data_IF_835738259274
#
_entry.id   IF_835738259274
#
_cell.length_a   1.000
_cell.length_b   1.000
_cell.length_c   1.000
_cell.angle_alpha   90.00
_cell.angle_beta   90.00
_cell.angle_gamma   90.00
#
_symmetry.space_group_name_H-M   'P 1'
#
loop_
_entity.id
_entity.type
_entity.pdbx_description
1 polymer ?
#
# COMPACT_ATOMS: atom_id res chain seq x y z
N UNK A 1 11.68 79.07 55.50
CA UNK A 1 12.11 78.83 54.85
C UNK A 1 11.40 78.03 53.52
N UNK A 2 12.16 78.60 52.68
CA UNK A 2 11.12 78.29 51.17
C UNK A 2 12.19 78.14 50.25
N UNK A 3 11.67 76.91 49.35
CA UNK A 3 12.45 76.26 48.45
C UNK A 3 13.81 76.09 47.86
N UNK A 4 13.76 74.90 47.22
CA UNK A 4 14.37 74.83 45.69
C UNK A 4 14.22 73.26 45.92
N UNK A 5 13.30 72.27 45.11
CA UNK A 5 12.99 71.37 44.22
C UNK A 5 13.77 71.31 43.03
N UNK A 6 15.44 70.75 42.98
CA UNK A 6 15.90 70.41 41.62
C UNK A 6 14.97 68.82 41.36
N UNK A 7 14.30 68.75 39.82
CA UNK A 7 14.06 67.88 39.20
C UNK A 7 15.09 67.62 38.51
N UNK A 8 15.63 66.58 38.29
CA UNK A 8 16.63 65.57 37.97
C UNK A 8 15.90 64.95 36.78
N UNK A 9 15.99 65.09 35.11
CA UNK A 9 15.13 63.84 34.46
C UNK A 9 15.72 62.67 34.18
N UNK A 10 15.08 61.98 34.84
CA UNK A 10 15.86 60.42 34.27
C UNK A 10 15.25 59.61 32.71
N UNK A 11 16.15 60.08 31.88
CA UNK A 11 15.80 59.43 30.33
C UNK A 11 15.86 58.14 30.58
N UNK A 12 14.71 57.42 30.91
CA UNK A 12 14.70 55.79 30.61
C UNK A 12 15.30 55.31 29.08
N UNK A 13 15.96 55.12 28.73
CA UNK A 13 16.06 54.69 27.48
C UNK A 13 15.98 53.40 27.74
N UNK A 14 15.00 52.92 27.02
CA UNK A 14 14.36 51.74 26.62
C UNK A 14 15.10 51.15 25.11
N UNK A 15 16.22 51.05 25.53
CA UNK A 15 16.72 49.86 24.41
C UNK A 15 15.19 48.39 24.08
N UNK A 16 14.72 48.74 23.28
CA UNK A 16 13.47 47.48 22.85
C UNK A 16 14.88 47.40 21.53
N UNK A 17 16.00 46.42 21.97
CA UNK A 17 16.57 45.41 20.74
C UNK A 17 15.48 44.75 20.48
N UNK A 18 14.71 44.55 19.66
CA UNK A 18 14.04 43.62 18.62
C UNK A 18 15.03 43.03 17.79
N UNK A 19 15.66 41.77 19.00
CA UNK A 19 15.78 40.75 18.35
C UNK A 19 15.07 40.34 16.87
N UNK A 20 14.81 40.69 15.86
CA UNK A 20 14.66 39.99 15.18
C UNK A 20 15.44 38.49 14.97
N UNK A 21 14.78 37.69 15.54
CA UNK A 21 14.80 36.28 15.11
C UNK A 21 14.81 35.89 13.92
N UNK A 22 15.92 36.09 12.66
CA UNK A 22 16.16 35.59 11.36
C UNK A 22 16.41 34.35 12.01
N UNK A 23 15.54 33.64 10.79
CA UNK A 23 15.05 32.01 11.13
C UNK A 23 16.30 31.59 10.24
N UNK A 24 16.48 30.21 10.66
CA UNK A 24 17.63 29.80 10.19
C UNK A 24 17.10 29.03 9.32
N UNK A 25 17.74 29.43 8.18
CA UNK A 25 17.72 28.24 7.05
C UNK A 25 18.11 26.61 6.86
N UNK A 26 17.68 25.92 6.44
CA UNK A 26 17.78 24.63 6.28
C UNK A 26 18.96 24.56 4.98
N UNK A 27 20.05 23.54 5.61
CA UNK A 27 21.23 23.38 4.74
C UNK A 27 20.78 22.57 3.38
N UNK A 28 20.89 23.66 2.09
CA UNK A 28 20.62 23.18 0.54
C UNK A 28 21.67 22.56 -0.02
N UNK A 29 22.53 21.38 0.15
CA UNK A 29 23.89 21.73 -0.96
C UNK A 29 24.04 21.61 -2.51
N UNK A 30 22.93 21.38 -3.40
CA UNK A 30 22.73 21.68 -4.53
C UNK A 30 23.79 23.22 -5.06
N UNK A 31 23.86 23.96 -4.49
CA UNK A 31 24.58 24.92 -4.99
C UNK A 31 26.32 24.61 -4.75
N UNK A 32 26.77 23.91 -3.75
CA UNK A 32 27.90 23.80 -3.84
C UNK A 32 27.55 22.42 -4.76
N UNK A 33 27.60 21.88 -4.89
CA UNK A 33 27.56 20.47 -5.68
C UNK A 33 27.96 20.73 -7.50
N UNK A 34 27.20 22.12 -7.69
CA UNK A 34 26.58 22.68 -8.74
C UNK A 34 27.95 23.78 -9.11
N UNK A 35 28.80 23.55 -8.07
CA UNK A 35 29.97 24.61 -8.04
C UNK A 35 31.19 23.47 -8.55
N UNK A 36 30.79 22.27 -7.86
CA UNK A 36 31.92 21.34 -7.45
C UNK A 36 32.63 21.46 -6.51
N UNK A 37 31.96 22.08 -5.55
CA UNK A 37 32.92 22.48 -4.06
C UNK A 37 32.20 21.12 -3.39
N UNK A 38 32.73 19.97 -4.40
CA UNK A 38 32.04 18.80 -3.20
C UNK A 38 33.00 18.52 -1.44
N UNK A 39 33.73 18.69 -1.53
CA UNK A 39 34.84 18.74 0.01
C UNK A 39 33.59 19.26 1.38
N UNK A 40 33.59 20.55 0.93
CA UNK A 40 32.86 21.75 1.13
C UNK A 40 31.37 21.49 1.79
N UNK A 41 30.79 20.83 0.58
CA UNK A 41 29.32 20.11 0.50
C UNK A 41 29.29 18.55 1.90
N UNK A 42 30.82 17.87 1.42
CA UNK A 42 31.05 17.02 2.88
C UNK A 42 30.99 17.31 3.62
N UNK A 43 32.02 18.63 4.02
CA UNK A 43 31.85 18.64 5.34
C UNK A 43 30.72 19.31 6.25
N UNK A 44 29.90 20.59 5.19
CA UNK A 44 29.12 21.12 6.05
C UNK A 44 27.65 20.11 6.15
N UNK A 45 28.06 19.21 6.13
CA UNK A 45 26.61 18.17 6.24
C UNK A 45 27.18 17.09 7.33
N UNK A 46 28.23 16.78 7.46
CA UNK A 46 28.38 16.42 9.04
C UNK A 46 27.47 16.84 9.95
N UNK A 47 27.39 15.71 10.57
CA UNK A 47 26.15 15.48 11.78
C UNK A 47 27.18 14.87 12.80
N UNK A 48 26.96 15.93 14.08
CA UNK A 48 27.64 15.50 15.10
C UNK A 48 27.44 13.91 15.82
N UNK A 49 28.46 13.53 15.59
CA UNK A 49 28.32 11.88 16.21
C UNK A 49 28.17 11.62 17.30
N UNK A 50 28.18 12.86 18.25
CA UNK A 50 28.13 12.69 20.15
C UNK A 50 25.87 12.53 20.30
N UNK A 51 25.70 13.26 19.28
CA UNK A 51 24.07 13.74 19.51
C UNK A 51 23.59 12.22 19.35
N UNK A 52 24.09 11.14 18.12
CA UNK A 52 23.67 9.95 17.23
C UNK A 52 24.40 8.98 17.79
N UNK A 53 24.60 8.51 18.91
CA UNK A 53 25.18 6.35 18.95
C UNK A 53 26.68 6.79 18.18
N UNK A 54 27.35 7.83 18.79
CA UNK A 54 28.56 8.07 18.32
C UNK A 54 28.68 7.81 16.36
N UNK A 55 28.23 7.86 16.15
CA UNK A 55 27.80 7.16 14.63
C UNK A 55 28.22 8.21 13.57
N UNK A 56 29.01 8.30 12.86
CA UNK A 56 29.33 9.33 11.47
C UNK A 56 28.22 9.01 10.43
N UNK A 57 27.79 10.18 10.49
CA UNK A 57 26.73 10.86 9.55
C UNK A 57 26.56 12.01 9.10
N UNK A 58 25.79 12.25 7.78
CA UNK A 58 25.89 13.25 7.05
C UNK A 58 24.40 13.66 7.01
N UNK A 59 23.46 14.57 6.81
CA UNK A 59 22.54 14.97 6.73
C UNK A 59 22.59 16.35 5.82
N UNK A 60 21.28 16.57 4.88
CA UNK A 60 21.30 17.73 4.42
C UNK A 60 20.20 17.73 3.25
N UNK A 61 19.46 19.00 2.72
CA UNK A 61 18.46 18.81 1.50
C UNK A 61 19.42 18.76 -0.06
N UNK A 62 19.01 17.94 -0.77
CA UNK A 62 19.30 18.15 -2.17
C UNK A 62 17.85 18.76 -2.87
N UNK A 63 17.93 19.79 -3.63
CA UNK A 63 17.31 20.15 -4.59
C UNK A 63 17.25 19.37 -5.90
N UNK A 64 15.86 18.44 -5.75
CA UNK A 64 15.50 17.76 -6.64
C UNK A 64 14.81 17.76 -7.75
N UNK A 65 13.62 19.49 -7.88
CA UNK A 65 13.16 20.21 -8.97
C UNK A 65 13.41 21.61 -8.50
N UNK A 66 14.11 22.01 -9.32
CA UNK A 66 14.51 23.60 -9.17
C UNK A 66 13.62 24.16 -9.98
N UNK A 67 12.47 23.83 -10.52
CA UNK A 67 11.26 24.67 -11.58
C UNK A 67 10.34 24.60 -10.05
N UNK A 68 9.91 23.81 -8.93
CA UNK A 68 9.04 23.68 -7.99
C UNK A 68 10.04 24.65 -6.61
N UNK A 69 11.06 24.42 -6.97
CA UNK A 69 12.05 24.77 -5.29
C UNK A 69 12.04 23.56 -4.53
N UNK A 70 11.54 21.93 -5.06
CA UNK A 70 11.48 21.17 -4.32
C UNK A 70 12.96 20.49 -3.73
N UNK A 71 12.84 20.19 -2.57
CA UNK A 71 14.10 19.60 -1.97
C UNK A 71 13.67 18.56 -1.12
N UNK A 72 14.83 17.38 -1.23
CA UNK A 72 14.65 16.49 -0.75
C UNK A 72 15.82 16.31 0.78
N UNK A 73 15.27 15.85 1.79
CA UNK A 73 16.22 15.77 3.12
C UNK A 73 16.69 14.24 2.92
N UNK A 74 17.99 13.87 3.07
CA UNK A 74 18.75 12.31 3.49
C UNK A 74 19.30 12.73 4.40
N UNK A 75 19.53 11.58 5.03
CA UNK A 75 20.55 11.07 6.20
C UNK A 75 21.08 9.66 5.87
N UNK A 76 22.23 10.36 5.39
CA UNK A 76 22.99 9.34 4.96
C UNK A 76 24.19 8.73 6.04
N UNK A 77 24.22 7.23 6.03
CA UNK A 77 25.12 6.78 6.97
C UNK A 77 25.97 6.19 6.15
N UNK A 78 27.62 6.22 5.91
CA UNK A 78 28.33 5.67 5.37
C UNK A 78 28.03 4.30 5.42
N UNK A 79 28.48 3.27 4.29
CA UNK A 79 28.64 1.46 4.61
C UNK A 79 29.43 1.17 3.28
N UNK A 80 30.11 0.14 4.01
CA UNK A 80 31.09 -0.32 3.07
C UNK A 80 30.30 -1.26 1.98
N UNK A 81 29.46 -1.67 1.87
CA UNK A 81 28.43 -2.34 0.59
C UNK A 81 27.04 -2.06 0.37
N UNK A 82 27.16 -1.71 -1.22
CA UNK A 82 26.10 -1.46 -1.79
C UNK A 82 25.09 -2.36 -1.88
N UNK A 83 23.72 -1.74 -2.10
CA UNK A 83 22.40 -3.08 -1.69
C UNK A 83 21.13 -2.04 -1.66
N UNK A 84 20.12 -2.51 -1.87
CA UNK A 84 18.85 -1.94 -1.48
C UNK A 84 17.81 -3.01 -0.56
N UNK A 85 17.61 -2.41 0.44
CA UNK A 85 16.88 -2.87 1.48
C UNK A 85 15.62 -2.34 1.49
N UNK A 86 14.44 -2.93 1.08
CA UNK A 86 13.26 -2.49 1.53
C UNK A 86 12.24 -3.10 2.54
N UNK A 87 11.48 -2.58 3.57
CA UNK A 87 10.50 -3.34 4.19
C UNK A 87 9.43 -3.30 3.47
N UNK A 88 8.48 -4.25 3.54
CA UNK A 88 6.69 -4.11 2.82
C UNK A 88 6.66 -2.92 1.98
N UNK A 89 7.24 -2.95 0.90
CA UNK A 89 6.76 -2.36 -0.13
C UNK A 89 5.66 -2.50 -0.63
N UNK A 90 5.31 -1.52 -1.61
CA UNK A 90 4.53 -2.03 -2.34
C UNK A 90 5.61 -0.98 -4.07
N UNK A 91 5.51 -1.95 -4.56
CA UNK A 91 6.79 -1.76 -5.81
C UNK A 91 5.67 -1.53 -7.15
N UNK A 92 4.79 -2.11 -7.27
CA UNK A 92 3.76 -2.05 -8.64
C UNK A 92 2.07 -2.31 -7.79
N UNK A 93 1.23 -1.95 -8.39
CA UNK A 93 0.37 -2.11 -7.65
C UNK A 93 -0.15 -3.72 -8.54
N UNK A 94 0.36 -4.20 -9.12
CA UNK A 94 -0.16 -5.29 -9.09
C UNK A 94 -0.27 -6.47 -7.64
N UNK A 95 0.80 -5.69 -7.14
CA UNK A 95 1.21 -6.12 -5.56
C UNK A 95 0.07 -6.15 -4.70
N UNK A 96 -0.96 -5.15 -5.08
CA UNK A 96 -2.04 -5.16 -4.07
C UNK A 96 -3.15 -4.68 -4.66
N UNK A 97 -3.57 -6.40 -5.38
CA UNK A 97 -5.01 -6.33 -6.77
C UNK A 97 -6.06 -7.03 -5.71
N UNK A 98 -5.86 -7.83 -4.82
CA UNK A 98 -6.93 -8.70 -3.89
C UNK A 98 -6.85 -8.57 -2.49
N UNK A 99 -7.58 -7.49 -2.17
CA UNK A 99 -7.67 -6.96 -0.55
C UNK A 99 -8.31 -8.45 0.15
N UNK A 100 -9.80 -8.41 -0.62
CA UNK A 100 -10.61 -9.82 -0.59
C UNK A 100 -10.02 -10.67 0.02
N UNK A 101 -9.25 -11.22 -0.82
CA UNK A 101 -8.63 -12.92 -0.99
C UNK A 101 -7.33 -12.38 0.60
N UNK A 102 -7.09 -11.03 0.69
CA UNK A 102 -6.09 -11.06 1.63
C UNK A 102 -6.99 -11.42 3.15
N UNK A 103 -7.78 -10.69 3.16
CA UNK A 103 -9.14 -11.10 4.35
C UNK A 103 -9.06 -11.91 4.65
N UNK A 104 -10.18 -12.77 3.75
CA UNK A 104 -10.75 -14.15 3.67
C UNK A 104 -9.42 -15.23 4.57
N UNK A 105 -8.04 -15.12 3.70
CA UNK A 105 -7.02 -15.80 4.72
C UNK A 105 -7.05 -16.02 5.67
N UNK A 106 -6.96 -14.80 5.58
CA UNK A 106 -6.69 -14.14 7.30
C UNK A 106 -7.70 -14.70 8.44
N UNK A 107 -9.04 -14.74 7.65
CA UNK A 107 -9.95 -15.26 8.13
C UNK A 107 -11.11 -14.40 9.10
N UNK A 108 -10.38 -12.88 8.70
CA UNK A 108 -10.97 -11.83 8.78
C UNK A 108 -12.79 -11.85 8.27
N UNK A 109 -12.82 -12.15 7.26
CA UNK A 109 -14.17 -12.47 6.73
C UNK A 109 -14.16 -13.76 5.90
N UNK A 110 -15.06 -14.11 6.07
CA UNK A 110 -16.27 -15.56 5.67
C UNK A 110 -16.36 -15.13 4.07
N UNK A 111 -17.04 -16.40 3.64
CA UNK A 111 -17.71 -16.26 1.98
C UNK A 111 -18.31 -15.18 1.87
N UNK A 112 -19.15 -14.64 3.14
CA UNK A 112 -20.32 -14.00 2.97
C UNK A 112 -19.74 -12.23 2.71
N UNK A 113 -18.91 -12.76 4.20
CA UNK A 113 -17.81 -10.73 4.24
C UNK A 113 -17.16 -10.69 2.61
N UNK A 114 -16.61 -11.72 2.00
CA UNK A 114 -16.09 -11.77 0.62
C UNK A 114 -17.26 -11.08 -0.66
N UNK A 115 -18.46 -11.90 -0.35
CA UNK A 115 -19.23 -11.51 -1.36
C UNK A 115 -19.80 -9.58 -0.90
N UNK A 116 -20.39 -9.29 0.23
CA UNK A 116 -20.07 -8.67 0.48
C UNK A 116 -19.16 -6.64 0.09
N UNK A 117 -18.06 -7.57 -0.11
CA UNK A 117 -16.59 -6.38 -0.70
C UNK A 117 -16.50 -6.91 -2.06
N UNK A 118 -16.98 -7.79 -2.69
CA UNK A 118 -16.97 -8.28 -4.26
C UNK A 118 -17.18 -6.93 -5.24
N UNK A 119 -18.15 -6.00 -4.89
CA UNK A 119 -18.32 -5.03 -6.27
C UNK A 119 -17.65 -4.48 -5.95
N UNK A 120 -16.75 -3.78 -4.85
CA UNK A 120 -15.34 -3.00 -4.58
C UNK A 120 -14.54 -3.22 -5.32
N UNK A 121 -14.55 -4.23 -4.93
CA UNK A 121 -13.30 -5.70 -5.36
C UNK A 121 -13.11 -5.57 -6.83
N UNK A 122 -14.40 -5.79 -7.73
CA UNK A 122 -14.49 -6.04 -9.25
C UNK A 122 -13.91 -4.54 -9.66
N UNK A 123 -14.72 -3.27 -9.24
CA UNK A 123 -14.75 -2.19 -9.65
C UNK A 123 -12.91 -1.77 -9.53
N UNK A 124 -12.25 -1.98 -8.40
CA UNK A 124 -11.21 -1.89 -7.88
C UNK A 124 -10.07 -2.19 -9.20
N UNK A 125 -10.51 -3.52 -9.32
CA UNK A 125 -9.46 -4.34 -10.31
C UNK A 125 -9.82 -4.11 -11.77
N UNK A 126 -10.49 -3.56 -12.18
CA UNK A 126 -10.98 -2.69 -13.01
C UNK A 126 -10.53 -1.73 -13.69
N UNK A 127 -10.85 -0.37 -12.62
CA UNK A 127 -9.87 0.53 -12.52
C UNK A 127 -8.28 0.54 -12.81
N UNK A 128 -7.71 -0.64 -12.06
CA UNK A 128 -6.30 -1.09 -12.08
C UNK A 128 -5.95 -1.00 -13.63
N UNK A 129 -7.26 -2.24 -14.02
CA UNK A 129 -6.46 -2.43 -15.62
C UNK A 129 -6.58 -1.49 -16.64
N UNK A 130 -7.98 -0.51 -16.32
CA UNK A 130 -7.67 0.89 -17.43
C UNK A 130 -6.91 1.85 -16.92
N UNK A 131 -5.67 1.88 -16.19
CA UNK A 131 -4.64 2.25 -16.00
C UNK A 131 -5.49 3.73 -15.12
N UNK A 132 -6.46 3.68 -14.51
CA UNK A 132 -7.35 5.19 -13.85
C UNK A 132 -6.61 5.15 -12.57
N UNK A 133 -5.57 6.14 -12.61
CA UNK A 133 -5.03 6.35 -11.34
C UNK A 133 -5.53 6.88 -10.33
N UNK A 134 -6.94 7.62 -10.40
CA UNK A 134 -7.42 8.96 -9.23
C UNK A 134 -8.46 7.78 -9.10
N UNK A 135 -9.61 6.87 -9.84
CA UNK A 135 -10.17 6.16 -9.17
C UNK A 135 -10.13 4.91 -9.05
N UNK A 136 -8.74 4.07 -9.23
CA UNK A 136 -8.06 2.97 -8.54
C UNK A 136 -7.91 3.61 -7.23
N UNK A 137 -7.09 4.54 -6.97
CA UNK A 137 -6.76 5.17 -5.49
C UNK A 137 -8.52 4.76 -4.97
N UNK A 138 -9.12 5.92 -4.99
CA UNK A 138 -10.50 6.09 -4.27
C UNK A 138 -11.27 4.45 -4.06
N UNK A 139 -11.43 3.94 -5.39
CA UNK A 139 -11.61 2.56 -4.86
C UNK A 139 -11.11 1.73 -3.96
N UNK A 140 -9.77 1.39 -3.76
CA UNK A 140 -9.17 0.80 -2.84
C UNK A 140 -8.99 1.45 -1.06
N UNK A 141 -9.56 2.94 -1.26
CA UNK A 141 -9.66 3.39 -0.19
C UNK A 141 -11.35 2.65 0.38
N UNK A 142 -11.91 2.77 -0.06
CA UNK A 142 -13.54 2.21 -0.40
C UNK A 142 -13.78 0.80 0.19
N UNK A 143 -12.56 0.17 -0.43
CA UNK A 143 -12.65 -1.00 -0.41
C UNK A 143 -12.14 -1.74 0.68
N UNK A 144 -10.97 -1.18 1.29
CA UNK A 144 -10.13 -1.06 2.15
C UNK A 144 -11.22 -0.67 3.63
N UNK A 145 -11.95 0.39 3.54
CA UNK A 145 -12.63 0.86 4.68
C UNK A 145 -14.05 -0.34 5.19
N UNK A 146 -14.54 -0.66 3.64
CA UNK A 146 -15.57 -1.98 3.71
C UNK A 146 -15.25 -2.85 4.44
N UNK A 147 -13.43 -3.49 4.27
CA UNK A 147 -13.41 -4.76 4.72
C UNK A 147 -13.03 -4.22 5.78
N UNK A 148 -12.56 -3.03 6.68
CA UNK A 148 -12.10 -2.64 8.12
C UNK A 148 -13.11 -2.88 9.07
N UNK A 149 -14.18 -2.21 8.97
CA UNK A 149 -15.78 -2.45 9.44
C UNK A 149 -16.41 -3.85 9.48
N UNK A 150 -16.70 -4.65 8.27
CA UNK A 150 -16.60 -5.73 8.43
C UNK A 150 -15.88 -6.89 9.35
N UNK A 151 -14.97 -6.51 9.58
CA UNK A 151 -13.52 -7.27 10.51
C UNK A 151 -13.76 -6.48 11.75
N UNK A 152 -14.23 -5.57 11.68
CA UNK A 152 -14.20 -4.47 13.14
C UNK A 152 -12.79 -4.41 13.18
N UNK A 153 -11.91 -3.51 11.99
CA UNK A 153 -10.39 -3.56 12.09
C UNK A 153 -10.28 -1.76 12.39
N UNK A 154 -9.80 -1.04 13.05
CA UNK A 154 -9.45 -0.13 13.39
C UNK A 154 -8.16 0.43 12.66
N UNK A 155 -7.45 -0.74 11.69
CA UNK A 155 -6.09 -0.33 11.32
C UNK A 155 -5.61 -1.44 10.31
N UNK A 156 -4.66 -1.59 9.54
CA UNK A 156 -4.19 -2.47 8.85
C UNK A 156 -2.73 -2.53 8.39
N UNK A 157 -2.06 -1.88 9.69
CA UNK A 157 -0.55 -2.16 9.59
C UNK A 157 -0.32 -3.71 10.41
N UNK A 158 -1.27 -4.29 11.21
CA UNK A 158 -0.73 -5.16 11.98
C UNK A 158 -2.24 -5.62 12.52
N UNK A 159 -2.70 -7.58 11.97
CA UNK A 159 -3.92 -7.77 12.30
C UNK A 159 -4.07 -8.52 13.40
N UNK A 160 -3.07 -8.19 14.46
CA UNK A 160 -3.21 -8.54 15.82
C UNK A 160 -3.37 -8.02 16.91
N UNK A 161 -2.68 -6.51 16.46
CA UNK A 161 -2.64 -5.40 17.70
C UNK A 161 -2.64 -4.17 16.78
N UNK A 162 -2.51 -3.14 17.57
CA UNK A 162 -2.75 -1.45 17.36
C UNK A 162 -1.20 -1.13 16.88
N UNK A 163 -0.57 -0.38 16.01
CA UNK A 163 0.95 -0.11 15.65
C UNK A 163 0.83 1.26 16.61
N UNK A 164 1.72 1.14 17.52
CA UNK A 164 1.79 2.22 18.78
C UNK A 164 2.84 3.61 17.85
N UNK A 165 2.08 3.91 17.79
CA UNK A 165 2.91 5.23 16.66
C UNK A 165 4.65 6.03 17.41
N UNK A 166 5.05 6.97 16.24
CA UNK A 166 6.34 6.85 17.06
C UNK A 166 5.92 8.46 17.69
N UNK A 167 5.23 8.43 18.75
CA UNK A 167 4.76 9.13 19.69
C UNK A 167 5.77 10.79 20.51
N UNK A 168 7.07 9.96 20.50
CA UNK A 168 8.59 10.31 21.42
C UNK A 168 9.17 10.90 20.29
N UNK A 169 9.18 10.31 18.86
CA UNK A 169 10.18 11.23 17.94
C UNK A 169 9.70 12.54 17.89
N UNK A 170 8.25 13.10 17.38
CA UNK A 170 8.49 14.41 17.51
C UNK A 170 8.92 15.21 18.73
N UNK A 171 8.86 14.98 19.82
CA UNK A 171 9.11 16.02 20.83
C UNK A 171 11.33 16.09 21.22
N UNK A 172 11.24 14.71 20.12
CA UNK A 172 13.25 14.55 19.86
C UNK A 172 13.44 15.25 18.96
N UNK A 173 12.89 15.21 18.11
CA UNK A 173 13.53 15.69 16.53
C UNK A 173 13.41 17.02 16.16
N UNK A 174 12.40 17.58 16.90
CA UNK A 174 12.15 19.40 17.55
C UNK A 174 13.29 19.97 18.23
N UNK A 175 13.88 19.04 19.27
CA UNK A 175 14.59 20.04 19.91
C UNK A 175 15.87 21.27 19.47
N UNK A 176 15.95 22.04 19.69
CA UNK A 176 17.22 22.94 18.91
C UNK A 176 18.50 22.23 18.74
N UNK A 177 19.23 21.63 19.52
CA UNK A 177 20.20 20.74 19.53
C UNK A 177 20.27 19.72 18.27
N UNK A 178 18.76 19.00 18.28
CA UNK A 178 18.27 18.15 17.22
C UNK A 178 18.41 18.54 15.56
N UNK A 179 17.69 19.81 15.37
CA UNK A 179 17.74 20.40 14.48
C UNK A 179 19.00 21.09 14.02
N UNK A 180 19.31 21.64 14.69
CA UNK A 180 20.83 22.20 14.15
C UNK A 180 21.74 21.05 13.82
N UNK A 181 22.12 19.95 14.40
CA UNK A 181 22.83 18.56 14.24
C UNK A 181 22.33 17.83 12.88
N UNK A 182 20.87 17.94 12.75
CA UNK A 182 20.32 17.37 11.40
C UNK A 182 20.67 18.49 9.95
N UNK A 183 20.27 19.86 10.43
CA UNK A 183 20.61 20.88 9.55
C UNK A 183 19.38 21.34 8.71
N UNK A 184 18.25 21.19 9.73
CA UNK A 184 16.96 21.57 8.98
C UNK A 184 16.66 22.87 9.05
N UNK A 185 17.06 23.51 9.71
CA UNK A 185 16.92 25.18 9.89
C UNK A 185 15.58 24.64 10.90
N UNK A 186 14.59 25.95 10.64
CA UNK A 186 13.61 26.47 11.08
C UNK A 186 12.18 25.71 10.86
N UNK A 187 12.48 24.59 9.48
CA UNK A 187 11.91 24.02 8.93
C UNK A 187 10.67 23.06 10.49
N UNK A 188 9.25 22.97 9.90
CA UNK A 188 8.46 22.27 10.83
C UNK A 188 8.21 20.61 10.41
N UNK A 189 8.68 19.58 11.19
CA UNK A 189 8.46 18.64 11.31
C UNK A 189 7.14 17.95 11.40
N UNK A 190 6.63 17.16 10.26
CA UNK A 190 5.40 17.17 10.34
C UNK A 190 5.52 14.91 9.50
N UNK A 191 4.73 14.33 10.19
CA UNK A 191 4.72 12.53 10.14
C UNK A 191 3.97 12.14 8.52
N UNK A 192 3.07 12.96 8.38
CA UNK A 192 2.32 13.14 6.65
C UNK A 192 1.93 14.46 6.48
N UNK A 193 1.51 15.01 5.36
CA UNK A 193 1.24 16.34 4.64
C UNK A 193 0.23 15.71 3.87
N UNK A 194 -0.86 15.74 3.84
CA UNK A 194 -2.58 15.43 3.24
C UNK A 194 -2.07 16.19 1.93
N UNK A 195 -1.27 17.59 1.36
CA UNK A 195 -1.65 18.14 0.47
C UNK A 195 -0.73 17.05 -0.66
N UNK A 196 0.75 16.86 0.22
CA UNK A 196 1.10 15.93 -0.62
C UNK A 196 0.47 14.39 -1.30
N UNK A 197 0.09 14.26 0.02
CA UNK A 197 -0.31 12.92 -0.40
C UNK A 197 -1.28 13.50 -1.40
N UNK A 198 -2.58 13.71 -1.42
CA UNK A 198 -3.23 14.39 -2.79
C UNK A 198 -2.52 14.74 -4.12
N UNK A 199 -1.53 15.20 -3.91
CA UNK A 199 -1.14 15.37 -5.28
C UNK A 199 -0.16 14.89 -5.85
N UNK A 200 0.12 13.19 -5.34
CA UNK A 200 0.87 12.09 -5.76
C UNK A 200 0.13 10.99 -5.80
N UNK A 201 -1.54 11.08 -5.67
CA UNK A 201 -2.31 10.35 -6.27
C UNK A 201 -2.23 10.05 -7.77
N UNK A 202 -2.24 11.20 -8.92
CA UNK A 202 -1.84 10.77 -10.08
C UNK A 202 -1.14 9.69 -10.15
N UNK A 203 -0.06 9.84 -9.58
CA UNK A 203 1.29 8.31 -9.73
C UNK A 203 1.10 6.90 -9.15
N UNK A 204 -0.29 7.05 -8.69
CA UNK A 204 -0.43 5.63 -7.94
C UNK A 204 -0.43 3.86 -8.64
N UNK A 205 -0.68 3.91 -9.93
CA UNK A 205 -0.21 2.89 -10.47
C UNK A 205 1.03 2.85 -11.37
N UNK A 206 1.73 4.39 -11.11
CA UNK A 206 2.84 4.35 -12.19
C UNK A 206 3.82 3.13 -11.41
N UNK A 207 4.65 1.86 -12.20
CA UNK A 207 5.47 1.22 -12.22
C UNK A 207 6.56 1.76 -11.53
N UNK A 208 7.07 0.55 -10.81
CA UNK A 208 8.70 0.69 -10.19
C UNK A 208 9.30 -0.36 -10.84
N UNK A 209 8.83 -1.64 -11.19
CA UNK A 209 9.35 -2.51 -11.58
C UNK A 209 10.55 -2.56 -12.91
N UNK A 210 10.96 -1.42 -13.77
CA UNK A 210 11.82 -1.09 -14.64
C UNK A 210 13.18 -0.64 -13.84
N UNK A 211 13.16 -0.01 -12.70
CA UNK A 211 13.87 0.51 -11.80
C UNK A 211 14.90 -0.59 -11.39
N UNK A 212 14.05 -1.47 -10.81
CA UNK A 212 14.12 -2.63 -9.46
C UNK A 212 14.87 -3.59 -10.76
N UNK A 213 14.24 -4.33 -11.99
CA UNK A 213 15.10 -5.00 -13.18
C UNK A 213 16.28 -4.35 -13.21
N UNK A 214 16.79 -2.95 -13.50
CA UNK A 214 17.70 -2.62 -13.80
C UNK A 214 18.91 -2.32 -12.53
N UNK A 215 18.34 -2.48 -11.34
CA UNK A 215 19.08 -2.68 -10.01
C UNK A 215 19.36 -4.23 -9.74
N UNK A 216 18.65 -5.10 -9.82
CA UNK A 216 18.91 -6.54 -9.66
C UNK A 216 20.26 -7.27 -10.69
N UNK A 217 20.26 -6.67 -11.36
CA UNK A 217 21.37 -6.62 -12.53
C UNK A 217 23.11 -6.25 -11.98
N UNK A 218 22.92 -5.64 -10.61
CA UNK A 218 23.98 -4.76 -10.66
C UNK A 218 23.87 -4.88 -8.91
N UNK A 219 23.05 -4.95 -8.13
CA UNK A 219 23.07 -5.22 -6.72
C UNK A 219 22.39 -6.06 -6.23
N UNK A 220 22.28 -6.33 -4.80
CA UNK A 220 21.75 -7.25 -4.28
C UNK A 220 20.58 -6.28 -3.78
N UNK A 221 19.40 -7.21 -4.09
CA UNK A 221 18.22 -6.52 -2.82
C UNK A 221 17.50 -7.50 -1.98
N UNK A 222 17.17 -6.69 -0.62
CA UNK A 222 16.67 -7.62 -0.15
C UNK A 222 14.76 -6.70 0.06
N UNK A 223 14.19 -7.73 -0.16
CA UNK A 223 12.79 -7.12 0.69
C UNK A 223 12.59 -8.07 1.61
N UNK A 224 12.01 -7.53 2.80
CA UNK A 224 11.99 -8.06 3.82
C UNK A 224 10.19 -7.91 4.17
N UNK A 225 9.23 -8.31 4.38
CA UNK A 225 7.77 -8.04 4.88
C UNK A 225 7.22 -8.82 6.05
N UNK A 226 6.25 -8.68 6.92
CA UNK A 226 5.80 -8.68 8.14
C UNK A 226 4.68 -9.46 7.80
N UNK A 227 4.57 -10.57 7.99
CA UNK A 227 3.47 -11.88 8.14
C UNK A 227 2.27 -10.71 8.25
N UNK A 228 1.97 -10.11 9.34
CA UNK A 228 0.61 -9.24 9.72
C UNK A 228 0.53 -8.20 8.70
N UNK A 229 0.81 -8.09 8.27
CA UNK A 229 0.62 -6.93 7.44
C UNK A 229 -0.61 -6.94 6.78
N UNK A 230 -1.68 -6.16 6.42
CA UNK A 230 -2.71 -6.11 5.77
C UNK A 230 -2.85 -5.12 4.60
N UNK A 231 -1.87 -3.69 4.80
CA UNK A 231 -1.48 -2.77 3.84
C UNK A 231 -0.44 -3.89 2.25
N UNK A 232 0.20 -3.87 3.16
CA UNK A 232 1.46 -4.63 1.96
C UNK A 232 1.56 -6.68 2.21
N UNK A 233 0.63 -6.89 1.69
CA UNK A 233 0.75 -8.67 1.78
C UNK A 233 1.93 -9.07 1.49
N UNK A 234 2.46 -9.83 2.08
CA UNK A 234 3.96 -10.37 1.87
C UNK A 234 3.28 -11.10 0.66
N UNK A 235 2.38 -12.59 0.41
CA UNK A 235 2.18 -13.39 -0.57
C UNK A 235 1.62 -12.90 -1.79
N UNK A 236 0.86 -11.64 -1.60
CA UNK A 236 0.33 -10.80 -3.02
C UNK A 236 1.46 -10.30 -3.71
N UNK A 237 2.51 -9.52 -3.19
CA UNK A 237 3.66 -8.92 -3.36
C UNK A 237 4.29 -9.78 -3.69
N UNK A 238 5.04 -10.57 -3.42
CA UNK A 238 5.82 -11.95 -3.56
C UNK A 238 5.17 -12.27 -5.27
N UNK A 239 4.22 -12.41 -4.99
CA UNK A 239 3.28 -13.17 -6.26
C UNK A 239 3.78 -12.21 -7.64
N UNK A 240 3.37 -11.28 -7.34
CA UNK A 240 3.61 -10.14 -8.30
C UNK A 240 4.97 -9.59 -9.04
N UNK A 241 5.35 -9.74 -7.71
CA UNK A 241 7.03 -9.52 -8.29
C UNK A 241 7.98 -11.28 -9.29
N UNK A 242 7.45 -12.40 -8.60
CA UNK A 242 7.53 -13.44 -9.69
C UNK A 242 7.08 -13.22 -10.59
N UNK A 243 6.00 -13.14 -10.73
CA UNK A 243 5.22 -13.02 -12.38
C UNK A 243 5.97 -11.56 -13.04
N UNK A 244 6.25 -10.40 -12.83
CA UNK A 244 6.35 -9.55 -13.55
C UNK A 244 8.06 -8.81 -13.59
N UNK A 245 8.23 -9.39 -12.63
CA UNK A 245 10.22 -8.83 -12.12
C UNK A 245 11.09 -9.37 -13.48
N UNK A 246 11.71 -8.87 -14.43
CA UNK A 246 12.96 -9.53 -15.10
C UNK A 246 14.15 -9.14 -14.88
N UNK A 247 15.07 -9.84 -14.96
CA UNK A 247 16.61 -9.63 -15.30
C UNK A 247 17.26 -11.33 -15.02
N UNK A 248 18.59 -10.83 -15.28
CA UNK A 248 19.70 -12.52 -16.11
C UNK A 248 19.37 -13.39 -14.83
N UNK A 249 19.47 -12.96 -13.92
CA UNK A 249 19.43 -14.29 -13.01
C UNK A 249 18.23 -14.95 -12.28
N UNK A 250 17.25 -14.33 -12.87
CA UNK A 250 15.51 -14.52 -12.05
C UNK A 250 15.39 -15.93 -11.89
N UNK A 251 15.71 -16.95 -13.23
CA UNK A 251 15.79 -18.56 -13.29
C UNK A 251 16.31 -19.15 -11.48
N UNK A 252 17.45 -18.28 -11.18
CA UNK A 252 18.34 -18.79 -9.70
C UNK A 252 17.57 -18.21 -8.50
N UNK A 253 16.56 -17.18 -8.59
CA UNK A 253 15.48 -16.83 -8.16
C UNK A 253 14.47 -17.97 -7.64
N UNK A 254 13.87 -17.95 -9.04
CA UNK A 254 12.38 -19.26 -8.95
C UNK A 254 12.59 -20.09 -8.70
N UNK A 255 14.17 -21.06 -8.77
CA UNK A 255 14.53 -22.55 -8.71
C UNK A 255 14.54 -22.86 -6.62
N UNK A 256 15.02 -21.75 -6.43
CA UNK A 256 15.80 -21.59 -4.74
C UNK A 256 14.47 -21.83 -4.08
N UNK A 257 14.42 -22.91 -3.24
CA UNK A 257 13.55 -22.99 -1.60
C UNK A 257 13.04 -22.16 -1.15
N UNK A 258 11.93 -22.10 -0.75
CA UNK A 258 11.41 -20.90 0.62
C UNK A 258 12.00 -21.76 1.81
N UNK A 259 12.74 -21.41 2.65
CA UNK A 259 13.07 -22.02 3.84
C UNK A 259 12.90 -21.47 5.13
N UNK A 260 12.65 -22.10 6.39
CA UNK A 260 12.94 -21.35 7.38
C UNK A 260 14.22 -20.83 7.67
N UNK A 261 13.96 -19.48 8.51
CA UNK A 261 15.45 -18.65 8.66
C UNK A 261 15.21 -18.79 10.28
N UNK A 262 16.05 -19.20 11.22
CA UNK A 262 16.26 -18.99 12.57
C UNK A 262 17.02 -17.72 13.14
N UNK A 263 16.66 -17.64 14.66
CA UNK A 263 16.84 -16.29 15.25
C UNK A 263 16.75 -17.23 16.69
N UNK A 264 17.90 -16.88 17.51
CA UNK A 264 17.97 -17.52 18.81
C UNK A 264 17.14 -18.48 18.96
N UNK A 265 17.56 -19.69 18.18
CA UNK A 265 17.03 -21.32 18.44
C UNK A 265 15.12 -21.06 18.14
N UNK A 266 14.87 -20.41 17.39
CA UNK A 266 13.31 -20.18 16.66
C UNK A 266 13.40 -19.76 15.43
N UNK A 267 12.49 -20.00 14.95
CA UNK A 267 11.96 -20.11 13.71
C UNK A 267 11.01 -18.36 13.60
N UNK A 268 11.80 -17.41 13.04
CA UNK A 268 11.44 -15.78 12.96
C UNK A 268 10.69 -15.78 11.52
N UNK A 269 10.64 -16.70 10.41
CA UNK A 269 10.01 -16.79 9.56
C UNK A 269 10.69 -17.42 8.07
N UNK A 270 10.27 -16.88 7.23
CA UNK A 270 10.81 -17.85 6.18
C UNK A 270 11.55 -17.00 5.04
N UNK A 271 12.58 -17.52 4.23
CA UNK A 271 13.53 -16.70 3.37
C UNK A 271 13.59 -17.59 1.97
N UNK A 272 13.51 -16.80 1.10
CA UNK A 272 13.79 -16.95 -0.35
C UNK A 272 15.00 -16.19 -1.03
N UNK A 273 16.19 -17.02 -1.59
CA UNK A 273 17.04 -15.64 -1.96
C UNK A 273 17.93 -16.85 -3.38
N UNK A 274 18.08 -15.65 -4.17
CA UNK A 274 18.92 -16.22 -5.76
C UNK A 274 18.77 -15.39 -6.93
N UNK A 275 19.54 -15.15 -7.29
CA UNK A 275 19.93 -14.33 -8.12
C UNK A 275 20.29 -12.91 -7.87
N UNK A 276 20.70 -12.56 -6.97
CA UNK A 276 20.43 -11.31 -6.37
C UNK A 276 18.87 -10.73 -5.42
N UNK A 277 18.05 -11.52 -5.16
CA UNK A 277 16.86 -11.26 -5.15
C UNK A 277 17.15 -11.87 -3.51
N UNK A 278 16.86 -11.20 -2.32
CA UNK A 278 16.44 -12.68 -1.19
C UNK A 278 14.93 -11.42 -0.79
N UNK A 279 14.26 -12.75 -0.60
CA UNK A 279 12.92 -12.34 0.14
C UNK A 279 12.98 -12.94 1.13
N UNK A 280 12.37 -12.01 3.01
CA UNK A 280 12.42 -12.61 3.86
C UNK A 280 10.94 -12.05 4.10
N UNK A 281 10.16 -13.16 4.60
CA UNK A 281 8.86 -13.47 5.44
C UNK A 281 9.66 -12.84 7.01
N UNK A 282 9.05 -12.69 8.21
CA UNK A 282 9.09 -12.13 9.23
C UNK A 282 7.72 -12.57 10.14
N UNK A 283 7.72 -13.79 10.94
CA UNK A 283 6.88 -14.03 11.76
C UNK A 283 6.16 -13.15 12.78
N UNK A 284 5.04 -12.92 13.27
CA UNK A 284 4.66 -11.81 14.14
C UNK A 284 4.80 -10.52 13.59
N UNK A 285 5.40 -10.09 12.67
CA UNK A 285 5.32 -8.59 12.39
C UNK A 285 4.72 -8.26 11.72
N UNK A 286 3.96 -6.63 11.61
CA UNK A 286 2.69 -6.31 10.85
C UNK A 286 4.11 -5.23 9.78
N UNK A 287 3.11 -4.17 9.10
CA UNK A 287 3.88 -3.44 9.11
C UNK A 287 5.26 -2.64 8.64
N UNK A 288 5.09 -2.50 10.23
CA UNK A 288 6.74 -1.52 10.28
C UNK A 288 7.40 -2.62 11.24
N UNK A 289 8.13 -3.67 10.86
CA UNK A 289 8.69 -4.90 11.39
C UNK A 289 9.54 -4.37 12.16
N UNK A 290 10.30 -3.02 12.07
CA UNK A 290 11.13 -3.08 13.37
C UNK A 290 10.69 -2.48 14.08
N UNK A 291 9.47 -2.06 14.25
CA UNK A 291 8.39 -1.57 16.12
C UNK A 291 8.32 -3.16 16.22
N UNK A 292 7.78 -3.88 15.73
CA UNK A 292 6.94 -5.01 15.80
C UNK A 292 8.10 -5.94 16.93
N UNK A 293 8.98 -6.40 15.97
CA UNK A 293 10.49 -7.19 15.32
C UNK A 293 11.46 -6.95 15.69
N UNK A 294 11.87 -5.73 16.19
CA UNK A 294 13.54 -5.03 16.43
C UNK A 294 14.77 -5.73 16.07
N UNK A 295 14.96 -6.61 17.45
CA UNK A 295 15.87 -7.76 17.19
C UNK A 295 16.30 -8.61 15.61
N UNK A 296 14.87 -8.87 15.59
CA UNK A 296 14.78 -9.87 14.27
C UNK A 296 15.10 -8.99 12.44
N UNK A 297 14.56 -7.50 13.06
CA UNK A 297 14.74 -6.46 11.55
C UNK A 297 16.42 -6.38 12.14
N UNK A 298 16.94 -5.86 12.86
CA UNK A 298 18.00 -6.07 13.10
C UNK A 298 19.24 -7.06 12.47
N UNK A 299 19.18 -8.13 12.76
CA UNK A 299 19.25 -9.29 12.58
C UNK A 299 19.67 -9.29 11.11
N UNK A 300 18.36 -9.18 10.39
CA UNK A 300 17.76 -9.30 8.89
C UNK A 300 19.19 -8.18 8.10
N UNK A 301 18.97 -6.86 8.74
CA UNK A 301 19.78 -5.97 8.57
C UNK A 301 21.38 -5.93 8.19
N UNK A 302 21.56 -6.20 9.64
CA UNK A 302 23.41 -6.99 9.90
C UNK A 302 23.86 -8.12 9.17
N UNK A 303 22.60 -9.11 8.76
CA UNK A 303 23.48 -10.11 7.50
C UNK A 303 23.48 -9.78 6.51
N UNK A 304 22.14 -8.65 5.80
CA UNK A 304 22.48 -8.30 4.54
C UNK A 304 23.70 -7.20 4.59
N UNK A 305 24.07 -6.42 5.32
CA UNK A 305 25.28 -5.42 5.14
C UNK A 305 26.40 -6.32 5.50
N UNK A 306 26.54 -7.30 5.73
CA UNK A 306 28.13 -8.28 6.05
C UNK A 306 27.90 -9.34 5.18
N UNK A 307 26.79 -9.40 4.64
CA UNK A 307 26.66 -10.50 3.20
C UNK A 307 26.72 -11.82 4.30
N UNK A 308 26.06 -11.90 4.90
CA UNK A 308 26.03 -13.23 5.73
C UNK A 308 24.41 -14.37 5.25
N UNK A 309 24.36 -15.44 5.37
CA UNK A 309 23.63 -15.62 4.81
C UNK A 309 22.72 -16.19 6.36
N UNK A 310 21.12 -16.67 6.05
CA UNK A 310 20.37 -16.52 7.11
C UNK A 310 20.61 -18.62 7.60
N UNK A 311 20.68 -18.88 8.88
CA UNK A 311 20.54 -19.66 9.36
C UNK A 311 19.02 -20.62 9.31
N UNK A 312 19.27 -22.07 9.29
CA UNK A 312 18.04 -22.68 9.15
C UNK A 312 18.41 -23.53 10.27
N UNK A 313 16.77 -24.12 10.67
CA UNK A 313 16.66 -25.03 11.73
C UNK A 313 18.12 -25.95 11.71
N UNK A 314 18.90 -26.62 12.07
CA UNK A 314 19.79 -28.23 12.22
C UNK A 314 19.17 -29.21 11.73
N UNK A 315 18.12 -29.51 11.85
CA UNK A 315 17.08 -30.59 12.02
C UNK A 315 16.23 -30.86 10.36
N UNK A 316 16.43 -29.12 9.87
CA UNK A 316 15.75 -28.72 8.80
C UNK A 316 16.34 -29.31 7.61
N UNK A 317 15.90 -30.13 6.88
CA UNK A 317 16.42 -30.85 5.76
C UNK A 317 15.56 -30.55 4.21
N UNK A 318 15.33 -29.97 3.10
CA UNK A 318 14.87 -29.83 1.87
C UNK A 318 14.92 -30.87 1.31
N UNK A 319 14.28 -31.85 1.47
CA UNK A 319 14.17 -33.48 0.82
C UNK A 319 13.20 -33.38 -0.74
N UNK A 320 13.76 -34.27 -1.89
CA UNK A 320 13.78 -34.61 -3.04
C UNK A 320 14.08 -33.10 -3.66
N UNK A 321 13.86 -33.46 -5.33
CA UNK A 321 13.97 -32.11 -5.97
C UNK A 321 13.16 -31.13 -5.60
N UNK A 322 13.47 -29.50 -5.95
CA UNK A 322 12.68 -28.62 -5.46
C UNK A 322 12.05 -28.37 -6.89
N UNK A 323 10.69 -28.75 -6.95
CA UNK A 323 9.96 -28.53 -8.14
C UNK A 323 10.24 -27.06 -9.08
N UNK A 324 9.79 -27.08 -10.29
CA UNK A 324 10.15 -25.54 -10.82
C UNK A 324 8.70 -24.81 -10.54
N UNK A 325 9.13 -23.69 -10.37
CA UNK A 325 8.57 -22.67 -9.48
C UNK A 325 7.09 -22.82 -10.71
N UNK A 326 6.27 -22.62 -10.28
CA UNK A 326 4.67 -22.33 -10.96
C UNK A 326 3.90 -21.67 -10.18
N UNK A 327 3.32 -20.58 -10.99
CA UNK A 327 2.01 -19.51 -9.95
C UNK A 327 1.26 -20.14 -9.95
N UNK A 328 0.89 -20.23 -8.30
CA UNK A 328 0.09 -20.73 -7.39
C UNK A 328 -1.37 -20.45 -7.72
N UNK A 329 -2.35 -21.38 -8.00
CA UNK A 329 -3.95 -21.10 -8.43
C UNK A 329 -4.81 -21.78 -7.56
N UNK A 330 -5.21 -20.87 -7.02
CA UNK A 330 -6.58 -21.67 -6.07
C UNK A 330 -7.26 -22.62 -6.37
N UNK A 331 -7.40 -24.33 -5.80
CA UNK A 331 -7.65 -25.27 -6.24
C UNK A 331 -9.18 -25.30 -6.85
N UNK A 332 -10.16 -23.90 -6.02
CA UNK A 332 -11.30 -23.56 -6.24
C UNK A 332 -11.35 -22.94 -7.59
N UNK A 333 -10.39 -22.05 -8.38
CA UNK A 333 -10.53 -21.50 -9.50
C UNK A 333 -9.84 -22.42 -10.67
N UNK A 334 -8.90 -23.30 -9.88
CA UNK A 334 -8.85 -25.05 -11.05
C UNK A 334 -9.51 -25.72 -11.61
N UNK A 335 -10.72 -25.65 -10.50
CA UNK A 335 -11.53 -26.60 -11.61
C UNK A 335 -12.20 -25.53 -12.57
N UNK A 336 -11.90 -26.54 -13.45
CA UNK A 336 -12.86 -25.93 -15.16
C UNK A 336 -14.44 -25.51 -14.56
N UNK A 337 -14.47 -24.69 -15.48
CA UNK A 337 -15.67 -23.76 -15.00
C UNK A 337 -15.76 -24.92 -16.30
N UNK A 338 -17.26 -25.69 -16.30
CA UNK A 338 -17.66 -26.20 -17.52
C UNK A 338 -18.17 -25.42 -18.06
N UNK A 339 -17.53 -24.89 -19.41
CA UNK A 339 -17.71 -24.23 -20.65
C UNK A 339 -18.59 -23.48 -19.78
N UNK A 340 -18.33 -21.94 -19.65
CA UNK A 340 -19.86 -20.83 -19.79
C UNK A 340 -20.56 -20.59 -20.80
N UNK A 341 -20.01 -21.32 -22.20
CA UNK A 341 -20.62 -21.56 -22.96
C UNK A 341 -22.24 -21.73 -22.71
N UNK A 342 -22.21 -22.85 -21.60
CA UNK A 342 -23.68 -23.84 -21.49
C UNK A 342 -24.86 -22.87 -20.83
N UNK A 343 -24.00 -22.64 -19.63
CA UNK A 343 -24.93 -21.15 -18.75
C UNK A 343 -25.00 -20.33 -19.32
N UNK A 344 -24.79 -19.83 -20.17
CA UNK A 344 -24.78 -18.68 -21.14
C UNK A 344 -25.82 -18.68 -21.77
N UNK A 345 -25.74 -20.21 -22.33
CA UNK A 345 -27.37 -20.50 -23.47
C UNK A 345 -28.44 -21.12 -22.85
N UNK A 346 -27.91 -22.17 -21.43
CA UNK A 346 -29.16 -21.95 -20.73
C UNK A 346 -29.85 -20.41 -20.50
N UNK A 347 -29.37 -19.56 -19.85
CA UNK A 347 -29.60 -18.20 -19.51
C UNK A 347 -30.19 -17.76 -20.41
N UNK A 348 -29.74 -17.88 -21.78
CA UNK A 348 -30.62 -17.44 -22.96
C UNK A 348 -32.03 -17.77 -23.23
N UNK A 349 -31.72 -18.97 -23.30
CA UNK A 349 -33.04 -20.42 -23.48
C UNK A 349 -34.18 -20.04 -22.52
N UNK A 350 -33.67 -19.90 -21.14
CA UNK A 350 -35.12 -19.92 -20.35
C UNK A 350 -35.38 -18.19 -20.31
N UNK A 351 -34.68 -16.94 -21.05
CA UNK A 351 -35.20 -15.98 -21.29
C UNK A 351 -35.89 -15.84 -22.42
N UNK A 352 -35.97 -16.20 -23.44
CA UNK A 352 -36.90 -16.64 -24.56
C UNK A 352 -37.87 -17.49 -24.09
N UNK A 353 -37.79 -18.72 -23.58
CA UNK A 353 -38.93 -19.59 -23.36
C UNK A 353 -39.84 -18.65 -22.42
N UNK A 354 -39.20 -17.55 -21.70
CA UNK A 354 -40.59 -17.20 -20.27
C UNK A 354 -40.96 -15.97 -21.44
N UNK A 355 -40.34 -15.09 -22.37
CA UNK A 355 -40.86 -14.53 -22.86
C UNK A 355 -41.71 -14.92 -23.90
N UNK A 356 -41.67 -16.46 -25.00
CA UNK A 356 -43.21 -16.78 -25.20
C UNK A 356 -43.94 -16.91 -25.12
N UNK A 357 -43.86 -17.75 -23.68
CA UNK A 357 -45.02 -18.03 -22.77
C UNK A 357 -45.71 -17.26 -22.64
N UNK A 358 -45.18 -16.01 -21.77
CA UNK A 358 -45.54 -14.19 -22.30
C UNK A 358 -46.55 -14.25 -22.89
N UNK A 359 -45.62 -14.13 -24.41
CA UNK A 359 -46.34 -13.29 -25.27
C UNK A 359 -47.91 -14.94 -25.79
N UNK A 360 -47.61 -16.07 -25.40
CA UNK A 360 -48.84 -16.72 -25.45
C UNK A 360 -49.94 -16.23 -24.92
N UNK A 361 -49.73 -16.08 -23.43
CA UNK A 361 -50.52 -16.10 -22.50
C UNK A 361 -51.68 -14.74 -23.18
N UNK A 362 -50.94 -13.75 -23.81
CA UNK A 362 -51.23 -12.35 -24.31
C UNK A 362 -51.97 -12.65 -25.10
N UNK A 363 -51.71 -13.24 -26.25
CA UNK A 363 -52.26 -13.47 -27.23
C UNK A 363 -53.88 -14.45 -27.27
N UNK A 364 -53.43 -15.73 -26.12
CA UNK A 364 -54.25 -16.90 -25.64
C UNK A 364 -55.28 -15.54 -24.90
N UNK A 365 -55.13 -14.66 -24.20
CA UNK A 365 -56.07 -13.78 -24.06
C UNK A 365 -56.92 -12.77 -24.97
N UNK A 366 -56.46 -12.22 -25.57
CA UNK A 366 -56.51 -11.74 -26.54
C UNK A 366 -57.70 -12.25 -27.52
N UNK A 367 -57.52 -13.40 -28.08
CA UNK A 367 -58.22 -14.49 -28.69
C UNK A 367 -59.53 -14.91 -27.69
N UNK A 368 -59.37 -15.14 -26.67
CA UNK A 368 -60.31 -15.72 -25.53
C UNK A 368 -61.89 -14.57 -25.42
N UNK A 369 -60.81 -13.06 -25.71
CA UNK A 369 -61.53 -11.72 -25.54
C UNK A 369 -62.28 -11.66 -26.96
N UNK A 370 -61.79 -11.54 -27.58
CA UNK A 370 -62.61 -11.47 -29.36
C UNK A 370 -63.41 -13.00 -29.60
N UNK A 371 -63.08 -13.96 -29.54
CA UNK A 371 -64.35 -15.33 -28.82
C UNK A 371 -65.65 -14.96 -28.31
N UNK A 372 -64.85 -14.87 -26.82
CA UNK A 372 -66.10 -14.37 -26.26
C UNK A 372 -66.95 -12.76 -26.73
N UNK A 373 -66.48 -11.66 -27.31
CA UNK A 373 -67.52 -10.82 -28.11
C UNK A 373 -67.79 -11.42 -29.37
N UNK A 374 -67.41 -12.23 -30.39
CA UNK A 374 -68.85 -12.82 -31.26
C UNK A 374 -69.48 -13.56 -30.86
N UNK A 375 -69.34 -14.19 -29.58
CA UNK A 375 -70.32 -14.92 -29.44
C UNK A 375 -71.09 -14.08 -27.99
N UNK A 376 -70.79 -13.25 -27.84
CA UNK A 376 -71.67 -12.40 -26.91
C UNK A 376 -72.83 -11.54 -28.25
N UNK A 377 -72.82 -11.44 -29.18
CA UNK A 377 -73.58 -10.91 -30.43
C UNK A 377 -73.84 -11.97 -30.75
N UNK A 378 -74.41 -13.21 -30.38
CA UNK A 378 -75.63 -14.31 -30.87
C UNK A 378 -76.38 -14.09 -29.82
N UNK A 379 -76.37 -14.02 -28.37
CA UNK A 379 -76.84 -14.19 -27.33
C UNK A 379 -77.70 -12.56 -26.31
N UNK A 380 -77.96 -11.93 -27.80
CA UNK A 380 -79.03 -11.05 -26.86
C UNK A 380 -80.53 -11.23 -26.68
N UNK A 381 -80.39 -11.57 -25.51
CA UNK A 381 -82.27 -11.79 -25.20
C UNK A 381 -83.19 -10.49 -25.79
N UNK A 382 -83.38 -11.14 -26.19
CA UNK A 382 -85.42 -10.32 -26.82
C UNK A 382 -86.22 -10.06 -25.46
N UNK A 383 -85.70 -8.89 -25.21
CA UNK A 383 -86.51 -8.52 -23.72
C UNK A 383 -88.10 -8.31 -24.50
N UNK A 384 -89.38 -8.98 -23.98
CA UNK A 384 -90.78 -8.66 -24.28
C UNK A 384 -90.73 -7.26 -23.91
N UNK A 385 -91.15 -6.47 -23.91
CA UNK A 385 -92.61 -5.29 -23.81
C UNK A 385 -93.03 -4.58 -25.27
N UNK A 386 -93.81 -5.57 -25.23
CA UNK A 386 -95.14 -5.38 -26.02
C UNK A 386 -96.46 -6.27 -26.13
N UNK A 387 -96.97 -6.33 -24.95
CA UNK A 387 -98.63 -6.47 -24.81
C UNK A 387 -99.00 -6.17 -23.43
N UNK A 388 -99.67 -4.82 -23.32
CA UNK A 388 -100.78 -4.74 -22.46
C UNK A 388 -101.08 -2.89 -22.32
N UNK A 389 -101.88 -2.71 -23.50
CA UNK A 389 -102.68 -1.68 -23.46
C UNK A 389 -104.36 -2.21 -23.54
N UNK A 390 -104.86 -1.72 -22.53
CA UNK A 390 -106.53 -1.68 -22.69
C UNK A 390 -106.67 -0.09 -22.33
#
# INVERSE_FOLDING_TARGET
>A
MYFTTRTVPFVITILTVATSLTATPALILTPLIKQNKLEQARNASTVNPKDFLNTTSYSAFLTVDERYNSNLFYWYFPVAKEGLIMGNPVTDRSSIVDYTRVFYNWGLVDAQGALAAKALQEQYQKAINDGDNIVAHSLREDLLDKLQDIAYKNQLNNVLQNTEGLRDLVPFITRPQVKESLHVGDLSFTFSNGTVHRKIIPDFLSPVTPKIDVLLESYKILIYCGQLDLLAPCVLSAEARRKNWQWSRRENFLDAPRVPWWFNNTVAGYVKSGGNLTEVQVNGAGHIVPADKPAQAKHIVENFINGQDFLVPPDYKVTGANPKYQEYTDLRTSQDLPNSSGIRNGLIASVVLNVLLLVGIVIGGVMTMRWKRENDYFNLPLSDDILTLA
#
